data_IF_214337718380
#
_entry.id   IF_214337718380
#
_cell.length_a   1.000
_cell.length_b   1.000
_cell.length_c   1.000
_cell.angle_alpha   90.00
_cell.angle_beta   90.00
_cell.angle_gamma   90.00
#
_symmetry.space_group_name_H-M   'P 1'
#
loop_
_entity.id
_entity.type
_entity.pdbx_description
1 polymer ?
#
# COMPACT_ATOMS: atom_id res chain seq x y z
N UNK A 1 -19.57 -45.05 19.55
CA UNK A 1 -18.62 -44.71 18.78
C UNK A 1 -18.82 -43.21 18.52
N UNK A 2 -17.89 -42.33 18.72
CA UNK A 2 -17.96 -40.68 18.15
C UNK A 2 -17.12 -40.49 16.54
N UNK A 3 -18.67 -40.50 15.84
CA UNK A 3 -18.28 -39.86 14.70
C UNK A 3 -17.13 -38.59 14.77
N UNK A 4 -15.94 -38.45 14.22
CA UNK A 4 -14.77 -37.54 14.36
C UNK A 4 -15.44 -36.71 12.93
N UNK A 5 -16.06 -35.25 13.50
CA UNK A 5 -16.34 -34.37 12.35
C UNK A 5 -14.72 -34.14 11.56
N UNK A 6 -15.02 -34.31 10.24
CA UNK A 6 -14.01 -33.99 9.38
C UNK A 6 -13.94 -32.72 9.93
N UNK A 7 -12.95 -31.74 10.05
CA UNK A 7 -12.80 -30.23 9.45
C UNK A 7 -12.73 -30.02 8.35
N UNK A 8 -14.08 -28.81 8.37
CA UNK A 8 -14.16 -28.64 6.97
C UNK A 8 -13.15 -27.92 5.94
N UNK A 9 -12.83 -28.68 5.21
CA UNK A 9 -11.68 -27.79 4.27
C UNK A 9 -12.35 -26.49 3.92
N UNK A 10 -11.32 -25.84 4.28
CA UNK A 10 -11.22 -24.49 3.88
C UNK A 10 -10.36 -24.90 2.42
N UNK A 11 -11.09 -24.48 1.54
CA UNK A 11 -10.73 -24.49 -0.19
C UNK A 11 -9.17 -23.50 0.45
N UNK A 12 -7.71 -24.07 0.79
CA UNK A 12 -6.59 -23.42 0.84
C UNK A 12 -5.92 -22.57 0.06
N UNK A 13 -5.91 -21.13 -0.37
CA UNK A 13 -5.31 -20.72 -0.80
C UNK A 13 -3.92 -20.81 -1.56
N UNK A 14 -3.45 -21.78 -1.43
CA UNK A 14 -2.41 -22.71 -1.83
C UNK A 14 -3.00 -23.70 -2.62
N UNK A 15 -3.99 -24.34 -2.74
CA UNK A 15 -4.63 -24.92 -3.66
C UNK A 15 -5.39 -24.56 -5.27
N UNK A 16 -6.01 -23.03 -4.52
CA UNK A 16 -6.20 -21.93 -5.84
C UNK A 16 -4.81 -21.84 -6.41
N UNK A 17 -3.84 -21.42 -6.01
CA UNK A 17 -2.66 -20.64 -6.19
C UNK A 17 -1.48 -21.64 -7.16
N UNK A 18 -2.25 -23.49 -6.36
CA UNK A 18 -0.99 -24.65 -7.13
C UNK A 18 -1.11 -24.80 -8.89
N UNK A 19 -2.40 -24.07 -9.04
CA UNK A 19 -2.40 -23.66 -11.08
C UNK A 19 -2.19 -22.53 -11.72
N UNK A 20 -1.08 -21.47 -11.04
CA UNK A 20 -0.92 -20.36 -11.67
C UNK A 20 0.58 -19.88 -10.93
N UNK A 21 1.25 -20.66 -10.20
CA UNK A 21 2.32 -20.70 -9.72
C UNK A 21 3.37 -20.18 -10.62
N UNK A 22 3.08 -20.65 -11.69
CA UNK A 22 4.36 -20.81 -12.98
C UNK A 22 3.94 -19.69 -13.73
N UNK A 23 3.20 -18.61 -13.70
CA UNK A 23 2.69 -17.27 -13.98
C UNK A 23 2.85 -16.22 -13.04
N UNK A 24 3.46 -16.30 -12.32
CA UNK A 24 4.06 -14.91 -10.88
C UNK A 24 5.26 -15.06 -10.81
N UNK A 25 6.30 -15.92 -11.45
CA UNK A 25 7.79 -15.91 -10.46
C UNK A 25 8.41 -14.53 -10.91
N UNK A 26 9.22 -13.93 -9.99
CA UNK A 26 9.81 -12.30 -10.35
C UNK A 26 10.96 -12.91 -11.17
N UNK A 27 11.46 -14.20 -10.97
CA UNK A 27 12.52 -14.83 -11.24
C UNK A 27 13.67 -14.50 -10.31
N UNK A 28 13.30 -13.88 -9.58
CA UNK A 28 14.35 -13.42 -7.92
C UNK A 28 13.59 -14.54 -6.98
N UNK A 29 14.51 -16.16 -6.43
CA UNK A 29 13.94 -16.61 -5.27
C UNK A 29 13.92 -15.90 -3.88
N UNK A 30 14.09 -14.60 -3.55
CA UNK A 30 14.09 -14.07 -2.45
C UNK A 30 12.90 -13.67 -2.61
N UNK A 31 12.69 -13.06 -3.81
CA UNK A 31 11.39 -12.17 -3.88
C UNK A 31 9.89 -13.29 -3.64
N UNK A 32 10.41 -14.29 -4.31
CA UNK A 32 9.50 -15.26 -4.99
C UNK A 32 9.14 -15.74 -3.63
N UNK A 33 10.17 -16.50 -2.31
CA UNK A 33 10.12 -16.86 -1.30
C UNK A 33 9.08 -15.69 -0.18
N UNK A 34 9.94 -14.86 -0.24
CA UNK A 34 9.14 -13.61 0.47
C UNK A 34 7.18 -13.28 0.04
N UNK A 35 6.76 -13.82 -1.00
CA UNK A 35 5.47 -13.70 -1.70
C UNK A 35 5.09 -15.07 -1.15
N UNK A 36 5.50 -15.71 -1.08
CA UNK A 36 4.66 -17.00 -0.81
C UNK A 36 4.75 -17.14 1.02
N UNK A 37 5.54 -16.25 1.68
CA UNK A 37 5.44 -16.47 3.34
C UNK A 37 3.63 -15.44 3.51
N UNK A 38 3.94 -14.18 2.68
CA UNK A 38 2.89 -13.30 2.70
C UNK A 38 1.34 -14.39 2.46
N UNK A 39 1.46 -15.12 1.48
CA UNK A 39 0.60 -15.56 0.88
C UNK A 39 0.07 -16.55 1.99
N UNK A 40 1.11 -17.24 2.44
CA UNK A 40 0.94 -18.56 3.84
C UNK A 40 0.12 -17.89 5.10
N UNK A 41 0.34 -16.66 5.37
CA UNK A 41 -0.02 -15.14 6.50
C UNK A 41 -1.17 -14.78 5.99
N UNK A 42 -1.84 -14.97 5.53
CA UNK A 42 -3.36 -14.64 4.77
C UNK A 42 -4.18 -15.15 5.93
N UNK A 43 -4.33 -14.75 6.84
CA UNK A 43 -5.27 -15.01 8.48
C UNK A 43 -6.90 -15.10 8.54
N UNK A 44 -7.54 -13.65 7.91
CA UNK A 44 -8.39 -13.09 7.51
C UNK A 44 -9.26 -13.10 6.21
N UNK A 45 -10.36 -13.61 6.21
CA UNK A 45 -11.56 -13.21 5.54
C UNK A 45 -11.11 -12.30 3.93
N UNK A 46 -10.88 -11.43 5.06
CA UNK A 46 -10.49 -9.81 4.05
C UNK A 46 -9.53 -9.71 3.77
N UNK A 47 -8.25 -10.58 3.52
CA UNK A 47 -6.72 -10.02 3.24
C UNK A 47 -7.46 -10.70 1.61
N UNK A 48 -6.19 -9.16 0.85
CA UNK A 48 -6.03 -9.89 -0.27
C UNK A 48 -4.67 -10.56 -0.43
N UNK A 49 -4.85 -11.04 -1.60
CA UNK A 49 -3.81 -11.97 -2.02
C UNK A 49 -2.49 -11.39 -2.02
N UNK A 50 -1.36 -10.99 -1.33
CA UNK A 50 -0.08 -11.00 -1.56
C UNK A 50 0.37 -11.39 -2.98
N UNK A 51 0.83 -10.54 -4.04
CA UNK A 51 1.21 -11.34 -5.37
C UNK A 51 2.22 -10.96 -5.88
N UNK A 52 3.32 -10.90 -6.87
CA UNK A 52 4.05 -10.72 -8.21
C UNK A 52 3.17 -10.45 -9.05
N UNK A 53 3.32 -9.18 -9.36
CA UNK A 53 2.56 -8.32 -10.79
C UNK A 53 3.00 -7.94 -11.68
N UNK A 54 3.31 -8.52 -12.90
CA UNK A 54 4.09 -8.16 -14.10
C UNK A 54 3.64 -6.99 -14.85
N UNK A 55 4.61 -6.10 -14.92
CA UNK A 55 4.83 -4.61 -15.15
C UNK A 55 3.56 -4.31 -16.36
N UNK A 56 3.62 -4.71 -17.03
CA UNK A 56 2.47 -5.17 -18.72
C UNK A 56 1.23 -4.79 -18.13
N UNK A 57 0.55 -5.44 -16.61
CA UNK A 57 -0.34 -5.25 -16.59
C UNK A 57 -1.18 -3.91 -15.66
N UNK A 58 -0.34 -3.22 -15.74
CA UNK A 58 -0.32 -1.60 -15.19
C UNK A 58 -0.62 -0.71 -16.97
N UNK A 59 -1.57 0.31 -17.01
CA UNK A 59 -1.58 0.85 -17.67
C UNK A 59 -2.26 2.65 -17.53
N UNK A 60 -2.44 3.32 -18.20
CA UNK A 60 -2.33 4.82 -17.63
C UNK A 60 -1.45 5.60 -16.59
N UNK A 61 -0.06 5.10 -16.46
CA UNK A 61 0.42 5.76 -15.58
C UNK A 61 1.07 7.15 -15.20
N UNK A 62 1.13 7.84 -14.16
CA UNK A 62 1.13 8.79 -14.19
C UNK A 62 1.90 9.20 -12.95
N UNK A 63 3.17 10.21 -13.12
CA UNK A 63 3.96 10.52 -12.03
C UNK A 63 2.95 11.26 -10.57
N UNK A 64 2.80 10.86 -9.47
CA UNK A 64 1.88 11.70 -8.33
C UNK A 64 2.89 12.51 -7.80
N UNK A 65 3.97 12.24 -7.40
CA UNK A 65 4.97 12.51 -6.41
C UNK A 65 6.27 12.19 -6.95
N UNK A 66 7.50 13.10 -6.26
CA UNK A 66 8.62 12.31 -6.13
C UNK A 66 9.51 13.35 -5.15
N UNK A 67 9.74 12.59 -4.67
CA UNK A 67 11.17 12.81 -3.90
C UNK A 67 12.32 12.26 -3.62
N UNK A 68 13.74 12.45 -3.02
CA UNK A 68 15.13 12.17 -3.12
C UNK A 68 15.21 10.85 -3.56
N UNK A 69 14.45 9.99 -2.59
CA UNK A 69 13.82 8.54 -2.28
C UNK A 69 13.05 7.78 -3.00
N UNK A 70 11.94 8.80 -3.40
CA UNK A 70 10.64 7.67 -3.82
C UNK A 70 10.15 8.46 -4.62
N UNK A 71 9.86 7.50 -6.00
CA UNK A 71 8.79 8.31 -6.68
C UNK A 71 7.37 7.45 -6.70
N UNK A 72 5.88 7.92 -6.59
CA UNK A 72 5.02 7.56 -6.50
C UNK A 72 4.17 7.81 -7.93
N UNK A 73 3.43 6.89 -8.54
CA UNK A 73 2.67 6.75 -9.49
C UNK A 73 1.48 6.41 -9.55
N UNK A 74 0.34 7.16 -9.89
CA UNK A 74 -0.91 6.24 -10.21
C UNK A 74 -0.84 5.48 -11.38
N UNK A 75 -1.82 4.49 -11.41
CA UNK A 75 -1.89 3.48 -12.57
C UNK A 75 -3.23 2.62 -12.62
N UNK A 76 -3.41 1.86 -13.56
CA UNK A 76 -4.71 1.51 -13.68
C UNK A 76 -4.32 -0.13 -13.71
N UNK A 77 -4.71 -1.06 -12.45
CA UNK A 77 -4.17 -2.59 -13.01
C UNK A 77 -5.33 -3.35 -13.20
N UNK A 78 -5.28 -3.49 -14.62
CA UNK A 78 -5.79 -4.13 -15.42
C UNK A 78 -6.88 -5.65 -14.70
N UNK A 79 -5.61 -6.92 -14.29
CA UNK A 79 -6.09 -8.04 -13.91
C UNK A 79 -7.19 -7.16 -12.38
N UNK A 80 -6.20 -6.40 -11.29
CA UNK A 80 -6.50 -6.06 -10.09
C UNK A 80 -6.36 -7.18 -8.86
N UNK A 81 -6.72 -6.72 -7.76
CA UNK A 81 -6.26 -7.25 -6.79
C UNK A 81 -6.93 -8.76 -6.43
N UNK A 82 -6.65 -9.86 -6.35
CA UNK A 82 -7.34 -10.93 -5.92
C UNK A 82 -7.84 -11.14 -4.36
N UNK A 83 -9.38 -11.40 -3.83
CA UNK A 83 -9.53 -11.62 -2.74
C UNK A 83 -10.75 -12.50 -2.74
N UNK A 84 -11.04 -12.84 -0.79
CA UNK A 84 -11.75 -13.95 -1.32
C UNK A 84 -13.37 -13.22 -0.84
N UNK A 85 -14.40 -14.16 -1.57
CA UNK A 85 -15.53 -13.57 -1.84
C UNK A 85 -16.01 -14.22 -0.71
N UNK A 86 -16.47 -13.74 0.12
CA UNK A 86 -17.17 -13.89 1.50
C UNK A 86 -18.51 -15.12 1.30
N UNK A 87 -19.57 -14.88 0.13
CA UNK A 87 -20.78 -15.49 -0.46
C UNK A 87 -20.53 -16.91 -0.70
N UNK A 88 -19.23 -17.13 -1.40
CA UNK A 88 -19.36 -18.31 -2.35
C UNK A 88 -17.39 -19.14 -1.63
N UNK A 89 -16.58 -18.62 -0.74
CA UNK A 89 -15.57 -18.84 -1.03
C UNK A 89 -14.56 -19.13 -1.98
N UNK A 90 -15.12 -18.48 -3.10
CA UNK A 90 -14.10 -18.57 -4.08
C UNK A 90 -12.88 -17.09 -4.49
N UNK A 91 -12.41 -16.96 -5.14
CA UNK A 91 -11.47 -15.94 -5.48
C UNK A 91 -12.11 -14.97 -6.79
N UNK A 92 -11.94 -13.72 -6.31
CA UNK A 92 -12.75 -13.17 -7.52
C UNK A 92 -11.49 -11.74 -7.39
N UNK A 93 -11.49 -11.11 -8.48
CA UNK A 93 -10.63 -10.19 -9.10
C UNK A 93 -11.13 -8.42 -9.09
N UNK A 94 -10.40 -7.85 -8.36
CA UNK A 94 -11.70 -6.36 -8.87
C UNK A 94 -10.55 -5.74 -9.69
N UNK A 95 -11.24 -5.89 -10.75
CA UNK A 95 -10.15 -5.93 -11.97
C UNK A 95 -10.21 -4.08 -12.72
N UNK A 96 -9.21 -3.55 -13.20
CA UNK A 96 -9.20 -2.31 -13.32
C UNK A 96 -8.92 -1.24 -12.32
N UNK A 97 -8.41 -1.83 -11.14
CA UNK A 97 -8.48 -0.79 -9.96
C UNK A 97 -7.10 0.14 -10.17
N UNK A 98 -7.92 1.37 -9.66
CA UNK A 98 -6.57 2.70 -9.46
C UNK A 98 -6.11 1.72 -8.38
N UNK A 99 -4.60 2.10 -8.43
CA UNK A 99 -3.44 1.44 -7.76
C UNK A 99 -2.03 3.23 -7.59
N UNK A 100 -1.49 3.03 -6.41
CA UNK A 100 -0.54 3.85 -6.09
C UNK A 100 1.06 2.78 -6.24
N UNK A 101 1.76 3.55 -7.01
CA UNK A 101 2.92 2.72 -7.87
C UNK A 101 4.08 3.25 -7.08
N UNK A 102 4.59 2.83 -5.86
CA UNK A 102 5.77 3.39 -4.70
C UNK A 102 7.26 2.67 -5.59
N UNK A 103 7.70 3.85 -6.00
CA UNK A 103 9.17 3.27 -7.17
C UNK A 103 10.33 3.64 -5.51
N UNK A 104 10.99 2.74 -5.33
CA UNK A 104 12.10 3.15 -4.15
C UNK A 104 13.72 3.08 -4.99
N UNK A 105 13.93 4.29 -5.08
CA UNK A 105 14.99 4.90 -5.99
C UNK A 105 16.54 3.94 -5.42
N UNK A 106 16.86 3.43 -3.95
CA UNK A 106 18.13 2.79 -3.72
C UNK A 106 17.37 1.65 -3.13
N UNK A 107 16.16 0.60 -3.36
CA UNK A 107 15.60 -0.54 -3.34
C UNK A 107 16.39 -1.74 -4.19
N UNK A 108 17.32 -1.23 -5.22
CA UNK A 108 18.76 -2.10 -5.98
C UNK A 108 19.40 -2.20 -5.20
N UNK A 109 20.16 -1.48 -4.05
CA UNK A 109 21.34 -1.93 -3.39
C UNK A 109 20.74 -3.17 -2.42
N UNK A 110 19.39 -2.91 -2.44
CA UNK A 110 19.04 -4.12 -1.31
C UNK A 110 17.61 -4.88 -1.38
N UNK A 111 17.74 -6.18 -1.34
CA UNK A 111 16.10 -6.57 -1.82
C UNK A 111 15.69 -7.02 -0.64
N UNK A 112 16.41 -7.42 1.05
CA UNK A 112 16.25 -7.29 2.04
C UNK A 112 15.76 -5.46 2.66
N UNK A 113 15.99 -4.49 2.27
CA UNK A 113 15.71 -3.35 2.09
C UNK A 113 13.96 -2.93 1.63
N UNK A 114 14.10 -3.82 0.48
CA UNK A 114 12.32 -3.59 -0.19
C UNK A 114 11.85 -4.83 0.92
N UNK A 115 12.27 -6.05 0.99
CA UNK A 115 11.41 -6.95 1.73
C UNK A 115 10.50 -6.29 3.81
N UNK A 116 11.80 -5.51 3.87
CA UNK A 116 11.65 -5.44 5.15
C UNK A 116 10.47 -4.20 5.47
N UNK A 117 10.68 -3.30 4.42
CA UNK A 117 9.49 -1.94 3.84
C UNK A 117 8.06 -2.46 3.41
N UNK A 118 8.10 -3.43 2.91
CA UNK A 118 6.96 -4.41 2.21
C UNK A 118 6.35 -5.01 3.47
N UNK A 119 6.95 -5.57 4.44
CA UNK A 119 6.38 -6.08 5.85
C UNK A 119 5.48 -5.08 7.13
N UNK A 120 6.41 -3.51 6.70
CA UNK A 120 5.15 -2.92 7.35
C UNK A 120 3.79 -2.68 7.18
N UNK A 121 3.43 -3.24 5.71
CA UNK A 121 2.29 -2.83 5.29
C UNK A 121 1.07 -3.56 5.61
N UNK A 122 -0.24 -3.32 6.02
CA UNK A 122 -1.11 -4.58 6.10
C UNK A 122 -1.46 -5.20 4.89
N UNK A 123 -2.22 -6.07 4.65
CA UNK A 123 -3.25 -7.16 3.34
C UNK A 123 -4.57 -6.89 3.49
N UNK A 124 -5.02 -6.71 5.22
CA UNK A 124 -6.10 -6.69 5.27
C UNK A 124 -6.94 -5.16 4.34
N UNK A 125 -8.00 -5.68 3.48
CA UNK A 125 -8.71 -5.12 2.24
C UNK A 125 -9.18 -3.46 3.83
N UNK A 126 -9.59 -3.39 4.75
CA UNK A 126 -10.08 -2.71 5.16
C UNK A 126 -8.77 -1.73 6.28
N UNK A 127 -7.71 -2.10 5.78
CA UNK A 127 -6.62 -1.04 6.60
C UNK A 127 -6.78 -0.01 5.50
N UNK A 128 -6.05 0.87 6.36
CA UNK A 128 -5.68 2.59 5.49
C UNK A 128 -4.90 2.34 4.52
N UNK A 129 -3.65 1.83 4.62
CA UNK A 129 -2.37 1.23 3.45
C UNK A 129 -2.40 -0.67 3.36
N UNK A 130 -2.67 -0.57 1.89
CA UNK A 130 -3.02 -1.73 1.69
C UNK A 130 -2.15 -2.66 0.26
N UNK A 131 -1.13 -3.33 1.04
CA UNK A 131 -0.48 -3.51 0.03
C UNK A 131 -0.76 -5.05 -0.79
N UNK A 132 -0.56 -4.67 -2.46
CA UNK A 132 -1.04 -5.99 -2.75
C UNK A 132 -0.42 -6.54 -3.81
N UNK A 133 1.11 -5.72 -3.41
CA UNK A 133 2.12 -6.89 -4.00
C UNK A 133 3.66 -6.18 -4.76
N UNK A 134 4.30 -6.99 -5.20
CA UNK A 134 5.89 -6.16 -5.56
C UNK A 134 5.71 -6.62 -7.55
N UNK A 135 6.19 -5.85 -7.92
CA UNK A 135 6.21 -5.36 -9.19
C UNK A 135 7.90 -4.96 -9.65
N UNK A 136 8.50 -5.10 -10.85
CA UNK A 136 9.69 -4.61 -11.01
C UNK A 136 9.73 -3.86 -12.59
N UNK A 137 10.02 -2.56 -12.96
CA UNK A 137 9.64 -1.96 -13.96
C UNK A 137 10.84 -2.30 -14.69
N UNK A 138 10.73 -3.41 -16.27
CA UNK A 138 11.94 -3.81 -16.86
C UNK A 138 12.75 -2.92 -17.72
N UNK A 139 12.44 -1.68 -17.97
CA UNK A 139 13.35 -0.99 -18.29
C UNK A 139 14.70 -0.33 -17.44
N UNK A 140 13.94 -0.23 -16.37
CA UNK A 140 15.27 0.41 -15.10
C UNK A 140 15.52 -0.48 -14.22
N UNK A 141 14.60 -1.64 -14.01
CA UNK A 141 15.28 -2.32 -13.08
C UNK A 141 14.84 -2.27 -11.93
N UNK A 142 13.91 -1.22 -11.33
CA UNK A 142 13.62 -0.99 -10.33
C UNK A 142 12.63 -1.86 -9.68
N UNK A 143 12.49 -1.89 -8.23
CA UNK A 143 10.83 -3.04 -7.67
C UNK A 143 10.00 -1.81 -7.16
N UNK A 144 9.27 -2.06 -7.11
CA UNK A 144 7.72 -1.35 -7.34
C UNK A 144 7.12 -2.14 -6.05
N UNK A 145 6.16 -1.04 -5.18
CA UNK A 145 5.84 -1.50 -4.06
C UNK A 145 4.10 -0.88 -4.84
N UNK A 146 3.49 -1.77 -4.95
CA UNK A 146 1.80 -1.86 -5.51
C UNK A 146 0.90 -1.66 -4.31
N UNK A 147 0.69 -0.47 -3.86
CA UNK A 147 -0.61 -0.48 -3.51
C UNK A 147 -1.94 0.50 -3.46
N UNK A 148 -3.13 0.41 -2.28
CA UNK A 148 -4.02 1.01 -2.71
C UNK A 148 -3.86 2.30 -2.91
N UNK A 149 -4.66 2.99 -3.90
CA UNK A 149 -4.92 4.46 -4.22
C UNK A 149 -5.13 5.87 -3.36
N UNK A 150 -4.77 5.26 -2.03
CA UNK A 150 -5.33 6.23 -0.70
C UNK A 150 -4.31 7.58 -1.08
N UNK A 151 -3.06 6.97 -1.35
CA UNK A 151 -1.45 7.57 -1.17
C UNK A 151 -1.89 9.13 -2.34
N UNK A 152 -2.49 8.53 -3.32
CA UNK A 152 -2.94 9.55 -4.35
C UNK A 152 -3.54 10.45 -4.59
N UNK A 153 -4.65 10.40 -2.97
CA UNK A 153 -5.65 11.57 -2.89
C UNK A 153 -5.35 12.55 -1.30
N UNK A 154 -3.37 12.12 -0.99
CA UNK A 154 -3.08 13.26 -0.34
C UNK A 154 -2.13 13.72 -1.02
N UNK A 155 -1.42 15.26 -0.53
CA UNK A 155 -0.66 16.00 -1.11
C UNK A 155 0.37 15.66 -0.50
N UNK A 156 1.40 14.38 -1.04
CA UNK A 156 2.29 13.24 -0.22
C UNK A 156 3.36 14.05 0.22
N UNK A 157 4.27 14.93 -0.87
CA UNK A 157 5.07 15.62 -0.72
C UNK A 157 4.92 16.40 0.18
N UNK A 158 5.84 16.59 1.05
CA UNK A 158 6.23 18.00 1.83
C UNK A 158 7.30 18.77 0.97
N UNK A 159 8.40 17.79 0.52
CA UNK A 159 9.50 18.05 -0.98
C UNK A 159 10.31 18.20 0.45
N UNK A 160 10.37 17.35 1.68
CA UNK A 160 11.22 17.06 2.65
C UNK A 160 11.37 15.70 3.38
N UNK A 161 12.05 14.67 2.52
CA UNK A 161 11.97 13.43 3.14
C UNK A 161 11.77 12.82 4.31
N UNK A 162 12.14 13.92 5.56
CA UNK A 162 12.16 13.25 6.90
C UNK A 162 10.88 13.29 7.42
N UNK A 163 10.01 14.03 6.89
CA UNK A 163 8.52 14.42 7.05
C UNK A 163 7.88 13.73 6.39
N UNK A 164 8.17 13.17 4.91
CA UNK A 164 7.14 12.42 4.64
C UNK A 164 7.53 11.42 5.23
N UNK A 165 8.95 10.40 5.62
CA UNK A 165 9.09 9.53 6.00
C UNK A 165 7.87 9.65 7.50
N UNK A 166 8.02 10.38 8.16
CA UNK A 166 7.49 10.52 9.24
C UNK A 166 5.69 10.73 9.25
N UNK A 167 4.86 11.15 8.51
CA UNK A 167 4.10 11.21 7.70
C UNK A 167 3.67 9.89 7.85
N UNK A 168 4.22 9.15 6.84
CA UNK A 168 4.34 8.01 6.67
C UNK A 168 4.00 6.77 7.69
N UNK A 169 5.24 7.08 8.76
CA UNK A 169 5.15 6.64 9.85
C UNK A 169 3.76 6.54 10.84
N UNK A 170 3.05 7.37 10.39
CA UNK A 170 1.90 7.84 11.61
C UNK A 170 0.68 7.29 10.93
N UNK A 171 1.03 7.41 9.36
CA UNK A 171 -0.28 6.28 8.29
C UNK A 171 -0.54 4.77 8.73
N UNK A 172 0.81 4.69 8.66
CA UNK A 172 0.76 2.93 8.94
C UNK A 172 0.03 2.30 10.32
N UNK A 173 0.53 3.03 11.26
CA UNK A 173 -0.22 3.00 12.55
C UNK A 173 -1.59 3.45 12.51
N UNK A 174 -2.75 3.30 11.50
CA UNK A 174 -4.10 3.87 11.08
C UNK A 174 -5.07 2.56 11.85
N UNK A 175 -5.47 2.88 12.37
CA UNK A 175 -6.73 1.45 12.42
C UNK A 175 -8.34 1.62 12.47
N UNK A 176 -8.33 2.62 13.10
CA UNK A 176 -9.98 2.91 13.44
C UNK A 176 -10.55 3.89 12.21
N UNK A 177 -11.55 3.74 11.50
CA UNK A 177 -12.55 4.71 10.26
C UNK A 177 -12.42 6.19 11.06
N UNK A 178 -12.40 6.02 12.10
CA UNK A 178 -12.85 7.42 12.76
C UNK A 178 -11.24 8.71 12.93
N UNK A 179 -10.53 7.72 12.70
CA UNK A 179 -8.83 8.13 12.90
C UNK A 179 -8.75 9.10 11.96
N UNK A 180 -7.62 10.61 12.75
CA UNK A 180 -7.50 11.41 11.93
C UNK A 180 -5.96 11.38 10.89
N UNK A 181 -6.34 11.52 9.85
CA UNK A 181 -5.02 11.01 8.49
C UNK A 181 -4.15 12.18 8.78
N UNK A 182 -3.05 11.58 9.52
CA UNK A 182 -1.88 12.70 9.83
C UNK A 182 -1.34 13.12 8.03
N UNK A 183 -1.50 14.21 7.95
CA UNK A 183 -0.98 14.81 6.22
C UNK A 183 -0.14 15.91 6.09
N UNK A 184 0.89 16.81 4.71
CA UNK A 184 1.41 17.60 4.39
C UNK A 184 0.00 18.21 4.53
N UNK A 185 0.13 19.16 4.78
CA UNK A 185 -1.03 20.94 4.53
C UNK A 185 -0.18 21.81 3.93
N UNK A 186 -0.36 21.95 2.44
CA UNK A 186 0.53 23.21 1.78
C UNK A 186 0.03 24.53 2.55
N UNK A 187 0.92 25.48 2.56
CA UNK A 187 0.65 26.98 3.84
C UNK A 187 -0.92 27.62 2.95
N UNK A 188 -1.02 27.46 1.52
CA UNK A 188 -1.62 28.04 0.88
C UNK A 188 -2.78 27.70 1.49
N UNK A 189 -3.43 26.31 1.85
CA UNK A 189 -4.43 25.74 2.35
C UNK A 189 -5.29 26.70 3.34
N UNK A 190 -4.29 27.08 3.97
CA UNK A 190 -4.94 28.32 5.10
C UNK A 190 -5.21 29.62 4.60
N UNK A 191 -6.20 29.74 5.50
CA UNK A 191 -7.00 31.34 5.11
C UNK A 191 -7.01 32.23 6.61
N UNK A 192 -7.16 32.92 6.45
CA UNK A 192 -7.48 34.25 8.02
C UNK A 192 -6.60 33.95 9.27
N UNK A 193 -4.93 33.98 8.78
CA UNK A 193 -4.17 33.44 9.67
C UNK A 193 -3.83 34.64 10.19
N UNK A 194 -4.03 34.47 11.73
CA UNK A 194 -3.53 35.25 12.80
C UNK A 194 -2.75 34.99 13.73
N UNK A 195 -1.75 35.78 14.25
CA UNK A 195 -0.93 35.20 15.01
C UNK A 195 -2.00 35.42 16.57
N UNK A 196 -1.63 34.14 17.52
CA UNK A 196 -2.62 33.97 18.51
C UNK A 196 -1.67 34.26 19.84
N UNK A 197 -0.36 34.16 19.78
CA UNK A 197 0.59 33.91 20.98
C UNK A 197 1.99 34.07 20.54
N UNK A 198 2.87 34.68 21.01
CA UNK A 198 4.21 34.16 20.98
C UNK A 198 5.64 34.52 22.45
N UNK A 199 5.94 33.35 22.59
CA UNK A 199 7.71 33.63 23.16
C UNK A 199 9.21 32.88 22.40
N UNK A 200 9.88 33.31 23.21
CA UNK A 200 11.12 33.12 22.40
C UNK A 200 11.32 32.12 21.56
N UNK A 201 10.68 30.95 22.06
CA UNK A 201 10.79 30.23 20.57
C UNK A 201 9.69 29.34 19.84
N UNK A 202 8.63 29.91 19.76
CA UNK A 202 7.42 29.19 19.12
C UNK A 202 6.22 30.79 19.05
N UNK A 203 5.68 31.06 17.54
CA UNK A 203 5.24 31.22 17.26
C UNK A 203 3.61 30.88 17.39
N UNK A 204 2.26 31.28 17.93
CA UNK A 204 1.00 30.66 17.63
C UNK A 204 -0.04 31.09 16.77
N UNK A 205 -0.47 30.61 15.31
CA UNK A 205 -0.86 31.04 14.54
C UNK A 205 -2.51 30.16 14.71
N UNK A 206 -3.80 31.25 14.99
CA UNK A 206 -5.05 30.48 14.41
C UNK A 206 -5.33 30.78 13.20
N UNK A 207 -5.68 29.97 11.97
CA UNK A 207 -6.24 30.02 10.40
C UNK A 207 -7.40 29.25 9.77
N UNK A 208 -8.20 29.26 9.20
CA UNK A 208 -8.81 28.15 8.79
C UNK A 208 -8.52 27.35 7.55
N UNK A 209 -8.27 26.32 7.85
CA UNK A 209 -8.25 25.13 6.79
C UNK A 209 -9.20 25.00 5.87
N UNK A 210 -8.74 25.53 4.60
CA UNK A 210 -10.26 24.72 3.31
C UNK A 210 -10.31 23.88 3.51
N UNK A 211 -9.56 23.11 3.29
CA UNK A 211 -10.44 21.10 2.96
C UNK A 211 -10.58 20.59 4.28
N UNK A 212 -9.85 21.56 5.33
CA UNK A 212 -10.03 20.63 6.68
C UNK A 212 -9.34 18.96 6.30
N UNK A 213 -9.35 18.03 7.83
CA UNK A 213 -8.80 16.85 8.01
C UNK A 213 -9.32 15.78 7.04
N UNK A 214 -8.67 14.67 7.01
CA UNK A 214 -8.83 13.75 6.29
C UNK A 214 -8.80 12.66 7.11
N UNK A 215 -10.05 12.20 6.85
CA UNK A 215 -10.48 10.68 7.72
C UNK A 215 -10.21 9.48 7.30
N UNK A 216 -10.22 8.11 7.78
CA UNK A 216 -10.09 7.22 7.31
C UNK A 216 -11.38 6.69 7.05
#
# INVERSE_FOLDING_TARGET
>A
MFFKKKPLEIPNILEYLKNDFTNWTSGNEKIDNFIQEMQLNINNENDVVFEWIPYKQFNKIRETGKNDSITVYSAIWKDGPLHKEYSWRNYKRDSNKEVALKYLHNSQESIDSLINEAKRYSTDKDAFQVLYGISQNPDTGDYILVQNNLINLVNWVSGNEKIDYFIQERQLKINDYNDIVLEWIPYNQFNEIKETGKNDSITVYSAIWKDGPLHK
#
